data_IF_000282767958
#
_entry.id   IF_000282767958
#
_cell.length_a   1.000
_cell.length_b   1.000
_cell.length_c   1.000
_cell.angle_alpha   90.00
_cell.angle_beta   90.00
_cell.angle_gamma   90.00
#
_symmetry.space_group_name_H-M   'P 1'
#
loop_
_entity.id
_entity.type
_entity.pdbx_description
1 polymer ?
#
# COMPACT_ATOMS: atom_id res chain seq x y z
N UNK A 1 -16.24 -1.57 -25.49
CA UNK A 1 -15.29 -2.33 -26.07
C UNK A 1 -15.92 -3.99 -26.45
N UNK A 2 -15.37 -4.51 -26.98
CA UNK A 2 -15.78 -5.91 -27.46
C UNK A 2 -15.48 -6.71 -26.01
N UNK A 3 -16.40 -7.63 -25.80
CA UNK A 3 -16.05 -8.70 -25.03
C UNK A 3 -15.23 -9.94 -25.55
N UNK A 4 -13.95 -9.86 -25.16
CA UNK A 4 -12.87 -10.80 -25.39
C UNK A 4 -13.22 -11.93 -24.43
N UNK A 5 -13.57 -12.78 -25.50
CA UNK A 5 -13.16 -14.62 -24.80
C UNK A 5 -12.10 -14.49 -23.43
N UNK A 6 -12.38 -14.84 -22.26
CA UNK A 6 -10.92 -14.81 -21.71
C UNK A 6 -10.22 -16.11 -21.85
N UNK A 7 -9.05 -15.78 -22.72
CA UNK A 7 -8.05 -17.13 -22.69
C UNK A 7 -7.59 -18.12 -21.70
N UNK A 8 -8.19 -18.90 -21.28
CA UNK A 8 -7.26 -19.79 -19.79
C UNK A 8 -5.94 -18.90 -19.58
N UNK A 9 -5.00 -18.88 -20.56
CA UNK A 9 -3.92 -17.92 -19.62
C UNK A 9 -4.76 -16.44 -19.46
N UNK A 10 -5.27 -15.72 -19.89
CA UNK A 10 -5.81 -14.47 -19.00
C UNK A 10 -6.36 -14.71 -18.13
N UNK A 11 -7.22 -15.76 -18.06
CA UNK A 11 -7.71 -16.22 -16.24
C UNK A 11 -6.63 -16.58 -15.34
N UNK A 12 -5.76 -17.27 -16.06
CA UNK A 12 -4.27 -17.10 -15.14
C UNK A 12 -3.70 -16.24 -14.74
N UNK A 13 -3.39 -15.29 -15.47
CA UNK A 13 -2.79 -13.83 -15.25
C UNK A 13 -3.60 -12.96 -13.89
N UNK A 14 -5.18 -13.31 -14.72
CA UNK A 14 -5.99 -12.34 -13.32
C UNK A 14 -5.94 -12.81 -12.18
N UNK A 15 -5.83 -14.26 -12.01
CA UNK A 15 -6.08 -15.20 -10.50
C UNK A 15 -4.61 -14.68 -9.20
N UNK A 16 -3.80 -14.69 -10.38
CA UNK A 16 -2.29 -14.42 -10.33
C UNK A 16 -1.56 -13.10 -9.46
N UNK A 17 -2.40 -12.11 -10.26
CA UNK A 17 -2.41 -10.83 -10.34
C UNK A 17 -3.35 -10.06 -8.95
N UNK A 18 -2.23 -9.93 -8.03
CA UNK A 18 -3.00 -9.81 -6.50
C UNK A 18 -3.75 -8.20 -6.38
N UNK A 19 -3.66 -7.64 -7.64
CA UNK A 19 -4.31 -6.07 -7.64
C UNK A 19 -5.54 -6.14 -8.07
N UNK A 20 -6.19 -6.94 -8.15
CA UNK A 20 -7.80 -7.01 -8.32
C UNK A 20 -8.48 -7.75 -7.07
N UNK A 21 -9.40 -6.54 -6.66
CA UNK A 21 -9.94 -6.54 -5.53
C UNK A 21 -11.04 -7.87 -5.40
N UNK A 22 -10.99 -8.87 -6.20
CA UNK A 22 -11.71 -9.46 -6.65
C UNK A 22 -11.62 -10.78 -5.38
N UNK A 23 -12.59 -11.81 -4.69
CA UNK A 23 -12.99 -12.56 -4.02
C UNK A 23 -11.93 -14.09 -4.10
N UNK A 24 -11.61 -13.94 -5.60
CA UNK A 24 -10.33 -15.34 -6.09
C UNK A 24 -9.08 -14.69 -5.54
N UNK A 25 -8.65 -13.72 -6.35
CA UNK A 25 -7.27 -12.70 -5.90
C UNK A 25 -7.05 -12.85 -4.37
N UNK A 26 -7.95 -12.70 -3.79
CA UNK A 26 -7.99 -12.84 -2.01
C UNK A 26 -7.64 -14.35 -1.43
N UNK A 27 -8.24 -14.83 -1.78
CA UNK A 27 -8.39 -16.34 -1.57
C UNK A 27 -6.95 -17.18 -2.14
N UNK A 28 -6.62 -16.93 -3.35
CA UNK A 28 -5.13 -16.92 -3.74
C UNK A 28 -3.81 -16.91 -2.84
N UNK A 29 -3.92 -15.64 -3.04
CA UNK A 29 -3.20 -14.32 -2.31
C UNK A 29 -3.02 -14.95 -0.52
N UNK A 30 -4.15 -15.28 0.50
CA UNK A 30 -4.27 -16.37 1.79
C UNK A 30 -3.40 -18.01 1.38
N UNK A 31 -3.85 -18.68 -0.03
CA UNK A 31 -3.21 -19.93 0.18
C UNK A 31 -1.85 -19.50 -0.35
N UNK A 32 -1.37 -18.37 -0.96
CA UNK A 32 0.03 -18.37 -1.01
C UNK A 32 0.64 -18.42 0.31
N UNK A 33 0.03 -17.20 1.10
CA UNK A 33 0.43 -16.89 2.68
C UNK A 33 1.25 -18.14 3.77
N UNK A 34 -0.63 -18.66 3.48
CA UNK A 34 0.33 -20.23 4.21
C UNK A 34 0.86 -21.16 3.81
N UNK A 35 0.72 -21.68 2.56
CA UNK A 35 1.61 -22.62 1.75
C UNK A 35 3.64 -21.74 2.20
N UNK A 36 3.80 -20.21 2.29
CA UNK A 36 4.75 -20.21 2.83
C UNK A 36 5.22 -19.82 4.35
N UNK A 37 4.01 -20.07 4.93
CA UNK A 37 4.26 -19.83 6.21
C UNK A 37 4.39 -21.64 6.94
N UNK A 38 4.07 -22.45 6.14
CA UNK A 38 4.13 -23.72 6.66
C UNK A 38 5.72 -24.14 6.07
N UNK A 39 6.03 -23.62 4.78
CA UNK A 39 7.25 -23.85 4.38
C UNK A 39 8.25 -23.29 5.01
N UNK A 40 8.21 -21.91 5.82
CA UNK A 40 9.04 -21.04 6.84
C UNK A 40 9.48 -21.55 8.04
N UNK A 41 8.09 -22.21 8.60
CA UNK A 41 7.74 -23.56 9.71
C UNK A 41 8.71 -24.74 9.82
N UNK A 42 8.77 -25.27 8.57
CA UNK A 42 8.79 -26.32 7.87
C UNK A 42 10.17 -26.54 8.29
N UNK A 43 11.00 -25.40 7.54
CA UNK A 43 12.51 -25.29 8.23
C UNK A 43 13.08 -24.86 9.07
N UNK A 44 12.30 -24.07 9.70
CA UNK A 44 12.70 -23.79 11.16
C UNK A 44 12.60 -24.79 12.57
N UNK A 45 11.71 -25.80 11.90
CA UNK A 45 11.74 -27.23 12.35
C UNK A 45 13.04 -28.08 12.02
N UNK A 46 13.02 -28.20 10.87
CA UNK A 46 14.25 -28.83 10.86
C UNK A 46 15.85 -28.66 10.83
N UNK A 47 15.75 -27.32 11.83
CA UNK A 47 17.20 -27.00 12.38
C UNK A 47 17.00 -27.56 13.62
N UNK A 48 15.78 -28.29 14.27
CA UNK A 48 15.98 -29.31 15.83
C UNK A 48 16.36 -31.09 15.27
N UNK A 49 17.69 -30.52 16.08
CA UNK A 49 18.26 -32.01 15.74
C UNK A 49 17.62 -33.41 16.44
N UNK A 50 17.21 -33.37 17.50
CA UNK A 50 15.87 -34.08 18.29
C UNK A 50 14.54 -34.10 17.74
N UNK A 51 14.34 -34.31 16.56
CA UNK A 51 13.06 -34.42 16.74
C UNK A 51 12.93 -36.35 15.97
N UNK A 52 11.59 -36.79 16.10
CA UNK A 52 11.40 -38.61 16.13
C UNK A 52 11.76 -38.33 14.21
N UNK A 53 11.76 -39.76 13.61
CA UNK A 53 12.40 -39.87 12.26
C UNK A 53 10.84 -39.59 11.22
N UNK A 54 10.40 -39.68 11.98
CA UNK A 54 8.26 -39.80 11.13
C UNK A 54 8.26 -38.12 11.32
N UNK A 55 8.71 -36.82 11.89
CA UNK A 55 9.04 -36.31 11.98
C UNK A 55 9.85 -35.32 11.24
N UNK A 56 10.80 -35.78 11.24
CA UNK A 56 11.93 -35.38 10.03
C UNK A 56 11.81 -35.65 8.63
N UNK A 57 10.63 -36.84 8.57
CA UNK A 57 10.33 -37.12 7.22
C UNK A 57 9.33 -36.36 6.57
N UNK A 58 8.41 -35.92 7.13
CA UNK A 58 7.17 -35.23 7.28
C UNK A 58 7.26 -33.36 6.85
N UNK A 59 8.00 -32.78 7.64
CA UNK A 59 9.05 -32.05 7.23
C UNK A 59 9.75 -31.87 6.27
N UNK A 60 10.72 -32.81 6.14
CA UNK A 60 11.01 -33.16 4.18
C UNK A 60 10.11 -32.74 3.36
N UNK A 61 9.19 -33.49 3.68
CA UNK A 61 7.98 -33.61 2.90
C UNK A 61 7.49 -32.18 2.38
N UNK A 62 7.13 -31.27 3.52
CA UNK A 62 6.21 -30.32 3.79
C UNK A 62 7.22 -29.62 2.28
N UNK A 63 8.13 -29.52 2.86
CA UNK A 63 9.94 -28.30 2.22
C UNK A 63 9.65 -29.10 0.30
N UNK A 64 9.76 -30.28 0.17
CA UNK A 64 9.67 -30.71 -1.05
C UNK A 64 7.92 -30.00 -1.66
N UNK A 65 7.35 -30.33 -1.30
CA UNK A 65 5.60 -29.97 -1.20
C UNK A 65 6.05 -28.26 -1.67
N UNK A 66 5.96 -27.55 -0.67
CA UNK A 66 6.05 -25.94 -0.94
C UNK A 66 7.29 -25.25 -2.15
N UNK A 67 8.62 -25.98 -2.35
CA UNK A 67 9.17 -26.10 -3.33
C UNK A 67 8.42 -25.94 -4.51
N UNK A 68 7.75 -27.67 -5.05
CA UNK A 68 6.85 -27.76 -6.07
C UNK A 68 5.73 -27.00 -6.28
N UNK A 69 5.49 -26.68 -5.32
CA UNK A 69 4.08 -25.60 -5.57
C UNK A 69 5.19 -24.34 -6.15
N UNK A 70 5.71 -23.59 -5.76
CA UNK A 70 6.46 -22.62 -5.79
C UNK A 70 7.05 -22.40 -7.64
N UNK A 71 7.73 -23.54 -7.41
CA UNK A 71 8.44 -23.79 -8.80
C UNK A 71 7.11 -23.87 -10.17
N UNK A 72 5.71 -24.78 -9.77
CA UNK A 72 4.70 -24.43 -10.73
C UNK A 72 4.04 -22.95 -10.91
N UNK A 73 3.89 -22.44 -9.74
CA UNK A 73 3.28 -21.11 -9.41
C UNK A 73 4.75 -20.26 -10.52
N UNK A 74 5.76 -20.23 -10.25
CA UNK A 74 6.76 -19.50 -11.47
C UNK A 74 6.24 -19.55 -12.74
N UNK A 75 6.43 -21.24 -12.98
CA UNK A 75 6.27 -21.19 -14.26
C UNK A 75 4.92 -20.89 -14.85
N UNK A 76 4.01 -20.71 -14.19
CA UNK A 76 2.27 -20.54 -14.57
C UNK A 76 2.92 -18.72 -14.80
N UNK A 77 3.64 -18.11 -13.63
CA UNK A 77 3.41 -16.49 -13.92
C UNK A 77 4.41 -16.33 -15.25
N UNK A 78 5.33 -16.93 -15.60
CA UNK A 78 6.12 -16.64 -16.72
C UNK A 78 5.21 -17.08 -17.96
N UNK A 79 4.46 -18.27 -17.99
CA UNK A 79 3.94 -18.00 -19.33
C UNK A 79 2.85 -17.22 -19.68
N UNK A 80 2.09 -16.73 -18.19
CA UNK A 80 1.36 -15.51 -17.97
C UNK A 80 1.58 -14.56 -18.55
N UNK A 81 3.09 -14.41 -18.05
CA UNK A 81 3.77 -12.51 -18.09
C UNK A 81 3.41 -11.99 -19.82
N UNK A 82 2.72 -12.41 -21.21
CA UNK A 82 2.37 -11.97 -21.91
C UNK A 82 1.34 -11.14 -21.69
N UNK A 83 0.48 -11.32 -21.10
CA UNK A 83 -1.16 -11.17 -21.29
C UNK A 83 -1.23 -9.68 -19.89
N UNK A 84 0.38 -9.34 -19.63
CA UNK A 84 0.23 -7.85 -18.85
C UNK A 84 0.20 -7.14 -19.60
N UNK A 85 -0.65 -5.95 -19.23
CA UNK A 85 -0.72 -4.55 -20.25
C UNK A 85 0.66 -3.42 -20.38
N UNK A 86 1.47 -4.04 -19.73
CA UNK A 86 2.74 -3.60 -19.14
C UNK A 86 3.50 -4.22 -20.79
N UNK A 87 3.63 -5.63 -21.34
CA UNK A 87 4.06 -5.96 -22.46
C UNK A 87 3.63 -5.95 -23.18
N UNK A 88 1.98 -5.32 -23.77
CA UNK A 88 1.32 -5.67 -24.52
C UNK A 88 2.27 -4.81 -26.37
N UNK A 89 2.95 -4.49 -26.47
CA UNK A 89 4.04 -4.02 -27.33
C UNK A 89 4.88 -4.78 -27.75
N UNK A 90 5.15 -5.96 -27.02
CA UNK A 90 6.49 -6.49 -27.51
C UNK A 90 5.53 -8.50 -27.47
N UNK A 91 6.70 -8.78 -28.26
CA UNK A 91 6.80 -10.37 -28.55
C UNK A 91 7.28 -11.23 -27.39
N UNK A 92 5.80 -12.23 -27.11
CA UNK A 92 5.80 -13.04 -26.04
C UNK A 92 7.24 -13.31 -25.35
N UNK A 93 8.25 -13.66 -26.20
CA UNK A 93 9.84 -14.06 -25.63
C UNK A 93 10.08 -12.92 -24.55
N UNK A 94 9.97 -12.10 -24.96
CA UNK A 94 10.49 -11.02 -24.81
C UNK A 94 10.09 -10.50 -23.40
N UNK A 95 8.58 -10.39 -23.89
CA UNK A 95 7.70 -10.12 -22.45
C UNK A 95 8.03 -10.91 -21.30
N UNK A 96 8.34 -11.93 -21.27
CA UNK A 96 8.82 -13.44 -20.47
C UNK A 96 9.58 -12.92 -19.95
N UNK A 97 11.42 -12.79 -20.95
CA UNK A 97 12.67 -12.03 -20.32
C UNK A 97 12.37 -11.42 -19.61
N UNK A 98 11.28 -10.06 -19.81
CA UNK A 98 11.54 -8.96 -19.11
C UNK A 98 10.61 -8.87 -18.00
N UNK A 99 9.99 -9.82 -17.49
CA UNK A 99 9.21 -10.20 -16.82
C UNK A 99 10.12 -10.85 -15.46
N UNK A 100 10.80 -11.82 -15.85
CA UNK A 100 11.79 -12.46 -14.93
C UNK A 100 13.08 -11.54 -14.40
N UNK A 101 13.12 -11.06 -15.20
CA UNK A 101 14.34 -9.83 -14.79
C UNK A 101 13.62 -8.58 -14.07
N UNK A 102 12.21 -8.35 -13.86
CA UNK A 102 11.43 -7.71 -12.94
C UNK A 102 11.75 -8.35 -11.32
N UNK A 103 11.68 -7.15 -10.67
CA UNK A 103 11.81 -7.46 -9.14
C UNK A 103 11.20 -8.44 -8.34
N UNK A 104 10.03 -8.57 -8.89
CA UNK A 104 8.87 -9.94 -8.70
C UNK A 104 9.20 -11.44 -9.46
N UNK A 105 9.59 -11.10 -10.84
CA UNK A 105 10.25 -11.95 -11.34
C UNK A 105 12.05 -12.73 -10.53
N UNK A 106 12.64 -11.86 -10.36
CA UNK A 106 14.00 -12.20 -9.51
C UNK A 106 13.56 -12.86 -8.21
N UNK A 107 12.50 -12.07 -6.97
CA UNK A 107 11.80 -13.05 -6.04
C UNK A 107 11.09 -14.13 -6.48
N UNK A 108 10.54 -14.44 -7.38
CA UNK A 108 10.05 -15.72 -7.96
C UNK A 108 11.54 -16.55 -8.18
N UNK A 109 12.17 -15.87 -8.95
CA UNK A 109 13.46 -17.34 -9.22
C UNK A 109 14.71 -17.31 -8.14
N UNK A 110 14.65 -16.88 -7.34
CA UNK A 110 15.20 -16.98 -5.97
C UNK A 110 14.21 -17.96 -5.00
N UNK A 111 13.01 -17.67 -4.95
CA UNK A 111 12.69 -18.54 -4.39
C UNK A 111 12.45 -20.44 -4.88
N UNK A 112 12.43 -20.11 -6.39
CA UNK A 112 13.26 -21.83 -6.85
C UNK A 112 14.61 -22.34 -6.69
N UNK A 113 15.04 -21.54 -6.19
CA UNK A 113 16.70 -22.19 -5.90
C UNK A 113 16.56 -23.56 -5.07
N UNK A 114 15.62 -23.12 -3.65
CA UNK A 114 15.01 -24.32 -2.98
C UNK A 114 15.41 -26.05 -3.62
N UNK A 115 14.27 -25.82 -4.62
CA UNK A 115 13.56 -26.96 -5.51
C UNK A 115 14.97 -27.21 -6.66
N UNK A 116 15.51 -26.04 -7.42
CA UNK A 116 16.72 -26.81 -7.82
C UNK A 116 17.67 -27.34 -7.06
N UNK A 117 18.16 -26.94 -5.83
CA UNK A 117 19.03 -27.79 -4.84
C UNK A 117 18.46 -29.07 -4.11
N UNK A 118 17.15 -29.22 -3.82
CA UNK A 118 16.78 -30.34 -3.62
C UNK A 118 17.15 -31.29 -4.77
N UNK A 119 16.70 -30.78 -5.91
CA UNK A 119 16.66 -31.93 -6.78
C UNK A 119 17.77 -32.02 -7.28
N UNK A 120 18.91 -31.14 -7.09
CA UNK A 120 20.23 -32.04 -7.66
C UNK A 120 20.98 -32.40 -6.00
N UNK A 121 20.14 -32.37 -5.11
CA UNK A 121 20.85 -33.08 -3.80
C UNK A 121 20.08 -34.51 -3.80
N UNK A 122 18.68 -35.17 -4.70
CA UNK A 122 18.78 -35.98 -5.06
C UNK A 122 19.78 -36.90 -6.11
N UNK A 123 20.93 -36.15 -6.53
CA UNK A 123 21.79 -36.57 -7.49
C UNK A 123 23.35 -36.51 -6.55
N UNK A 124 23.36 -35.58 -5.68
CA UNK A 124 24.68 -35.04 -4.69
C UNK A 124 24.55 -34.87 -3.08
N UNK A 125 25.02 -35.39 -2.37
CA UNK A 125 25.31 -36.07 -1.11
C UNK A 125 25.71 -34.53 -0.02
N UNK A 126 25.39 -33.47 -0.08
CA UNK A 126 25.41 -32.40 0.75
C UNK A 126 24.30 -32.04 1.52
N UNK A 127 23.78 -31.42 2.62
CA UNK A 127 22.92 -31.64 3.66
C UNK A 127 22.23 -30.19 3.71
N UNK A 128 22.92 -29.15 4.22
CA UNK A 128 23.04 -28.09 4.78
C UNK A 128 22.72 -26.81 3.57
N UNK A 129 22.85 -26.55 2.70
CA UNK A 129 23.00 -25.83 1.93
C UNK A 129 21.79 -25.25 0.95
N UNK A 130 20.92 -26.70 0.98
CA UNK A 130 19.22 -26.28 0.71
C UNK A 130 18.53 -25.89 1.72
N UNK A 131 18.95 -25.97 2.73
CA UNK A 131 17.99 -25.32 3.84
C UNK A 131 18.46 -23.95 4.00
N UNK A 132 19.48 -23.21 3.72
CA UNK A 132 19.81 -22.01 3.41
C UNK A 132 18.99 -21.55 2.74
N UNK A 133 19.08 -21.86 1.66
CA UNK A 133 18.19 -21.63 0.12
C UNK A 133 16.60 -21.35 0.24
N UNK A 134 16.51 -22.29 1.32
CA UNK A 134 14.48 -22.07 1.79
C UNK A 134 14.51 -20.84 3.01
N UNK A 135 15.53 -19.90 2.96
CA UNK A 135 15.26 -18.87 3.77
C UNK A 135 14.48 -17.92 2.92
N UNK A 136 15.71 -17.70 1.36
CA UNK A 136 14.59 -16.94 0.36
C UNK A 136 12.99 -16.74 -0.01
N UNK A 137 12.57 -17.75 0.89
CA UNK A 137 11.62 -17.64 0.44
C UNK A 137 10.46 -16.46 1.19
N UNK A 138 11.24 -16.12 1.96
CA UNK A 138 11.02 -15.18 3.01
C UNK A 138 10.48 -14.01 1.97
N UNK A 139 12.07 -13.71 0.92
CA UNK A 139 11.58 -12.59 0.03
C UNK A 139 10.13 -12.69 -0.61
N UNK A 140 9.32 -13.71 -0.56
CA UNK A 140 8.01 -13.79 -1.35
C UNK A 140 6.92 -13.00 -0.63
N UNK A 141 7.19 -12.66 0.48
CA UNK A 141 6.31 -11.99 1.22
C UNK A 141 6.10 -10.23 0.97
N UNK A 142 7.16 -10.01 0.37
CA UNK A 142 7.64 -8.41 -0.38
C UNK A 142 6.34 -8.69 -1.23
N UNK A 143 6.41 -9.61 -2.10
CA UNK A 143 5.65 -9.55 -3.50
C UNK A 143 3.84 -9.43 -3.02
N UNK A 144 3.91 -9.61 -1.64
CA UNK A 144 2.46 -10.31 -1.55
C UNK A 144 1.86 -8.79 -0.53
N UNK A 145 2.85 -7.80 -0.11
CA UNK A 145 2.75 -6.86 1.04
C UNK A 145 1.97 -5.29 0.08
N UNK A 146 1.04 -5.28 0.05
CA UNK A 146 0.99 -4.20 -0.97
C UNK A 146 1.47 -2.44 -0.10
N UNK A 147 1.99 -2.82 1.07
CA UNK A 147 2.76 -1.75 1.52
C UNK A 147 4.47 -1.70 1.22
N UNK A 148 4.97 -3.17 0.66
CA UNK A 148 6.22 -2.80 0.27
C UNK A 148 6.29 -1.85 -1.55
N UNK A 149 5.09 -2.31 -2.14
CA UNK A 149 5.46 -1.40 -3.56
C UNK A 149 5.14 0.52 -2.95
N UNK A 150 4.49 0.47 -1.82
CA UNK A 150 4.66 2.09 -1.31
C UNK A 150 6.07 2.50 -1.19
N UNK A 151 6.65 1.36 0.04
CA UNK A 151 8.11 1.76 0.16
C UNK A 151 8.78 1.56 -0.37
N UNK A 152 9.00 1.05 -1.69
CA UNK A 152 9.77 1.09 -2.74
C UNK A 152 10.03 2.77 -3.23
N UNK A 153 8.57 3.18 -3.96
CA UNK A 153 8.26 4.57 -4.38
C UNK A 153 8.72 5.51 -2.97
N UNK A 154 8.82 5.23 -2.01
CA UNK A 154 9.00 6.09 -1.02
C UNK A 154 10.73 6.25 -1.34
N UNK A 155 11.39 5.16 -0.96
CA UNK A 155 12.78 5.08 -0.96
C UNK A 155 13.54 5.68 -2.48
N UNK A 156 12.72 5.16 -3.51
CA UNK A 156 13.36 5.98 -4.69
C UNK A 156 12.86 7.47 -5.06
N UNK A 157 11.68 8.19 -3.97
CA UNK A 157 11.62 9.24 -4.58
C UNK A 157 12.29 10.09 -3.75
N UNK A 158 13.02 9.68 -2.28
CA UNK A 158 13.83 10.30 -1.36
C UNK A 158 15.02 9.47 -1.68
N UNK A 159 15.27 8.94 -2.50
CA UNK A 159 16.84 8.52 -2.18
C UNK A 159 17.98 9.17 -2.08
N UNK A 160 18.00 10.53 -2.76
CA UNK A 160 18.63 11.65 -2.62
C UNK A 160 19.18 12.43 -0.87
N UNK A 161 17.89 12.33 -0.31
CA UNK A 161 17.92 13.20 1.09
C UNK A 161 17.88 11.84 1.80
N UNK A 162 17.82 10.18 1.89
CA UNK A 162 18.42 9.25 2.43
C UNK A 162 19.83 9.02 2.15
N UNK A 163 20.26 9.31 0.82
CA UNK A 163 21.78 8.88 0.15
C UNK A 163 22.64 10.24 1.65
N UNK A 164 22.29 11.30 1.38
CA UNK A 164 23.00 12.52 2.48
C UNK A 164 22.63 11.71 3.85
N UNK A 165 21.96 11.49 4.47
CA UNK A 165 21.60 11.09 6.04
C UNK A 165 22.76 9.99 5.96
N UNK A 166 22.75 8.86 5.00
CA UNK A 166 23.77 7.75 5.08
C UNK A 166 24.93 8.25 5.02
N UNK A 167 25.33 9.60 4.43
CA UNK A 167 26.94 9.73 4.19
C UNK A 167 27.29 10.29 5.47
N UNK A 168 26.32 11.21 5.79
CA UNK A 168 26.47 11.64 7.73
C UNK A 168 26.87 10.67 8.50
N UNK A 169 25.88 9.81 8.29
CA UNK A 169 26.08 8.31 9.20
C UNK A 169 27.34 8.00 8.80
N UNK A 170 27.83 7.77 8.04
CA UNK A 170 29.18 7.05 8.09
C UNK A 170 30.43 7.69 7.93
N UNK A 171 30.47 9.18 8.13
CA UNK A 171 31.15 9.94 8.76
C UNK A 171 31.43 10.14 9.85
N UNK A 172 30.39 10.48 10.54
CA UNK A 172 29.99 9.77 12.60
C UNK A 172 30.56 8.41 12.48
N UNK A 173 30.51 7.83 11.74
CA UNK A 173 30.75 6.68 12.64
C UNK A 173 32.33 6.09 12.31
N UNK A 174 32.85 6.35 10.82
CA UNK A 174 34.40 6.69 11.34
C UNK A 174 34.78 7.25 11.88
N UNK A 175 34.83 8.49 11.95
CA UNK A 175 35.19 9.67 13.13
C UNK A 175 35.01 9.18 14.32
N UNK A 176 34.17 8.30 14.68
CA UNK A 176 33.81 7.95 16.03
C UNK A 176 34.91 7.13 16.25
N UNK A 177 35.21 6.14 15.89
CA UNK A 177 35.92 4.45 15.44
C UNK A 177 36.97 5.48 15.20
N UNK A 178 37.64 5.96 14.74
CA UNK A 178 38.84 6.55 14.83
C UNK A 178 39.52 7.37 16.26
N UNK A 179 38.47 8.32 16.56
CA UNK A 179 38.85 8.65 17.77
C UNK A 179 38.80 7.53 19.12
N UNK A 180 38.04 6.89 19.49
CA UNK A 180 37.91 6.18 20.30
C UNK A 180 39.28 4.67 19.67
N UNK A 181 39.49 4.58 19.17
CA UNK A 181 40.50 4.02 19.00
C UNK A 181 41.82 5.13 19.33
N UNK A 182 42.04 6.09 18.71
CA UNK A 182 43.06 6.92 19.79
C UNK A 182 43.31 6.69 20.94
N UNK A 183 42.12 7.30 21.96
CA UNK A 183 42.05 7.46 23.29
C UNK A 183 41.86 6.26 23.79
N UNK A 184 41.26 4.93 23.31
CA UNK A 184 41.45 3.80 24.11
C UNK A 184 41.96 2.37 24.13
N UNK A 185 42.83 2.46 22.66
CA UNK A 185 44.07 1.82 22.64
C UNK A 185 45.04 1.00 23.22
N UNK A 186 45.34 2.41 23.95
CA UNK A 186 46.20 2.22 25.24
C UNK A 186 45.99 1.14 26.24
N UNK A 187 44.44 1.70 26.82
CA UNK A 187 43.95 0.80 28.23
C UNK A 187 43.40 -0.66 27.86
N UNK A 188 42.80 -0.77 26.27
CA UNK A 188 41.91 -1.51 25.52
C UNK A 188 42.70 -1.79 24.82
N UNK A 189 43.42 -2.47 24.47
CA UNK A 189 44.01 -3.24 22.89
C UNK A 189 43.55 -4.08 22.47
N UNK A 190 42.71 -4.70 23.41
CA UNK A 190 41.88 -6.36 22.88
C UNK A 190 40.58 -5.77 22.33
N UNK A 191 39.92 -4.76 22.59
CA UNK A 191 38.36 -4.09 22.19
C UNK A 191 38.84 -2.77 21.55
N UNK A 192 39.59 -1.84 21.50
CA UNK A 192 39.95 -0.83 20.52
C UNK A 192 41.49 -1.10 19.76
N UNK A 193 42.15 -2.12 19.72
CA UNK A 193 43.28 -2.36 18.96
C UNK A 193 43.65 -2.43 17.60
N UNK A 194 42.39 -2.25 17.32
CA UNK A 194 42.07 -1.73 15.52
C UNK A 194 41.01 -1.27 15.10
N UNK A 195 40.87 0.12 13.88
CA UNK A 195 40.24 0.80 13.51
C UNK A 195 38.64 -0.10 13.05
N UNK A 196 38.76 -1.36 12.99
CA UNK A 196 37.60 -2.43 12.80
C UNK A 196 36.87 -3.01 13.79
N UNK A 197 37.60 -3.09 14.69
CA UNK A 197 37.25 -3.15 16.12
C UNK A 197 36.68 -2.04 17.27
N UNK A 198 36.81 -1.11 17.08
CA UNK A 198 36.17 0.23 17.07
C UNK A 198 35.26 0.65 16.17
N UNK A 199 35.40 -0.14 15.10
CA UNK A 199 33.99 0.52 14.30
C UNK A 199 32.62 -0.38 14.99
N UNK A 200 32.86 -1.77 15.29
CA UNK A 200 31.99 -2.71 15.87
C UNK A 200 31.37 -1.40 17.03
N UNK A 201 32.12 -0.99 18.39
CA UNK A 201 31.78 -0.22 18.90
C UNK A 201 30.90 0.79 18.42
N UNK A 202 31.46 1.50 17.54
CA UNK A 202 30.71 3.00 16.77
C UNK A 202 29.37 2.96 16.60
N UNK A 203 28.98 1.48 15.63
CA UNK A 203 27.87 1.23 15.32
C UNK A 203 27.00 0.62 15.78
N UNK A 204 27.15 -0.43 16.77
CA UNK A 204 26.72 -0.52 18.01
C UNK A 204 26.09 0.83 19.08
N UNK A 205 27.00 1.38 19.42
CA UNK A 205 26.63 2.77 20.08
C UNK A 205 25.74 4.24 19.40
N UNK A 206 26.07 3.83 18.39
CA UNK A 206 25.14 4.66 17.23
C UNK A 206 24.22 4.64 16.41
N UNK A 207 23.90 3.42 16.50
CA UNK A 207 22.24 2.62 16.29
C UNK A 207 21.69 2.51 17.66
N UNK A 208 22.54 2.92 18.55
CA UNK A 208 21.30 2.86 20.40
C UNK A 208 21.26 1.30 20.35
N UNK A 209 21.92 0.29 19.91
CA UNK A 209 21.93 -0.79 20.38
C UNK A 209 22.51 -1.21 21.76
N UNK A 210 24.05 -0.87 21.82
CA UNK A 210 24.67 -0.76 23.42
C UNK A 210 24.12 -2.35 24.08
N UNK A 211 24.88 -3.10 23.51
CA UNK A 211 24.90 -4.63 24.12
C UNK A 211 26.08 -4.66 25.11
N UNK A 212 26.58 -3.79 25.41
CA UNK A 212 27.28 -3.51 26.62
C UNK A 212 28.89 -4.66 26.99
N UNK A 213 29.29 -4.81 25.99
CA UNK A 213 30.43 -5.96 25.45
C UNK A 213 31.61 -5.14 25.66
N UNK A 214 31.92 -3.88 25.13
CA UNK A 214 32.99 -2.92 24.83
C UNK A 214 32.30 -1.11 25.04
N UNK A 215 33.17 -1.02 26.22
CA UNK A 215 32.25 0.52 26.45
C UNK A 215 34.33 1.67 27.24
N UNK A 216 33.74 2.59 26.78
CA UNK A 216 35.10 3.92 26.76
C UNK A 216 35.47 3.57 27.76
N UNK A 217 36.46 3.79 28.53
CA UNK A 217 36.90 3.62 30.01
C UNK A 217 37.57 5.21 29.92
N UNK A 218 38.13 5.89 29.30
CA UNK A 218 38.85 7.22 29.22
C UNK A 218 37.78 8.70 29.74
N UNK A 219 37.78 9.53 29.74
CA UNK A 219 36.94 10.41 30.18
C UNK A 219 37.00 10.72 28.68
N UNK A 220 37.99 10.81 27.42
CA UNK A 220 37.66 11.43 26.46
C UNK A 220 37.53 10.69 25.63
N UNK A 221 37.45 9.43 25.60
CA UNK A 221 36.64 8.20 25.20
C UNK A 221 35.12 8.35 25.26
N UNK A 222 34.22 8.21 26.87
CA UNK A 222 33.45 8.90 27.51
C UNK A 222 32.83 10.16 26.61
N UNK A 223 33.36 11.01 26.96
CA UNK A 223 32.79 12.64 25.63
C UNK A 223 32.64 12.08 24.83
N UNK A 224 33.56 11.41 23.46
CA UNK A 224 33.47 11.00 22.47
C UNK A 224 31.93 9.99 22.26
N UNK A 225 31.74 9.25 23.17
CA UNK A 225 30.63 8.21 23.23
C UNK A 225 29.48 8.80 23.42
N UNK A 226 29.79 10.03 25.03
CA UNK A 226 27.78 10.78 24.60
C UNK A 226 28.01 11.63 23.38
N UNK A 227 28.78 12.15 22.77
CA UNK A 227 28.21 12.87 21.49
C UNK A 227 27.88 11.67 19.99
N UNK A 228 28.79 10.74 20.27
CA UNK A 228 28.09 9.71 19.49
C UNK A 228 26.43 8.86 19.81
N UNK A 229 25.80 8.89 21.08
CA UNK A 229 25.32 9.33 21.41
C UNK A 229 23.98 9.67 20.66
N UNK A 230 24.20 11.07 21.22
CA UNK A 230 23.34 12.65 19.90
C UNK A 230 22.98 12.49 18.82
N UNK A 231 24.33 12.15 18.67
CA UNK A 231 24.50 12.40 17.12
C UNK A 231 23.73 11.01 16.10
N UNK A 232 23.49 9.76 16.71
CA UNK A 232 22.65 8.56 16.56
C UNK A 232 21.22 8.78 16.60
N UNK A 233 20.61 9.06 17.75
CA UNK A 233 19.23 9.85 17.79
C UNK A 233 19.24 10.74 16.84
N UNK A 234 19.76 11.67 16.46
CA UNK A 234 19.60 12.73 15.70
C UNK A 234 19.22 11.87 13.85
N UNK A 235 20.64 10.88 13.58
CA UNK A 235 20.25 10.50 12.44
C UNK A 235 19.01 9.99 12.47
N UNK A 236 18.99 8.92 13.42
CA UNK A 236 17.73 8.03 13.41
C UNK A 236 16.03 8.86 13.18
N UNK A 237 15.88 10.19 14.01
CA UNK A 237 15.17 10.95 13.73
C UNK A 237 14.83 11.21 12.52
N UNK A 238 16.19 11.60 11.51
CA UNK A 238 15.81 12.19 10.33
C UNK A 238 15.64 11.32 9.46
N UNK A 239 16.04 9.97 9.50
CA UNK A 239 15.79 8.66 8.88
C UNK A 239 13.69 8.46 8.99
N UNK A 240 13.71 8.45 9.84
CA UNK A 240 12.47 7.86 10.50
C UNK A 240 11.76 9.37 9.79
N UNK A 241 11.77 10.45 10.21
CA UNK A 241 11.12 11.69 9.39
C UNK A 241 10.96 11.72 8.32
N UNK A 242 11.87 11.59 7.36
CA UNK A 242 11.94 11.42 5.99
C UNK A 242 11.07 10.56 5.42
N UNK A 243 10.98 9.04 5.85
CA UNK A 243 9.98 8.23 5.43
C UNK A 243 9.04 8.30 6.03
N UNK A 244 8.78 9.10 7.19
CA UNK A 244 7.24 9.28 7.89
C UNK A 244 6.34 10.65 6.74
N UNK A 245 7.54 11.61 6.45
CA UNK A 245 6.65 12.10 5.48
C UNK A 245 6.66 11.37 4.18
N UNK A 246 7.62 10.87 3.39
CA UNK A 246 7.19 10.18 2.24
C UNK A 246 6.22 9.20 2.40
N UNK A 247 5.98 9.02 2.87
CA UNK A 247 4.78 7.62 3.01
C UNK A 247 3.30 8.40 3.30
N UNK A 248 3.28 9.70 3.71
CA UNK A 248 2.25 10.59 4.19
C UNK A 248 1.96 11.25 2.97
N UNK A 249 2.91 11.59 2.04
CA UNK A 249 2.86 11.88 0.65
C UNK A 249 2.18 11.26 -0.57
N UNK A 250 2.67 9.68 -0.13
CA UNK A 250 2.54 8.57 -1.12
C UNK A 250 1.20 7.88 -0.84
N UNK A 251 0.77 8.19 0.50
CA UNK A 251 -0.85 8.01 0.57
C UNK A 251 -1.85 9.57 0.52
N UNK A 252 -1.62 10.16 0.84
CA UNK A 252 -2.00 11.06 -0.12
C UNK A 252 -2.65 11.62 -1.60
N UNK A 253 -1.45 11.17 -1.81
CA UNK A 253 -1.52 10.77 -4.18
C UNK A 253 -2.12 10.23 -4.15
N UNK A 254 -1.85 9.19 -3.46
CA UNK A 254 -3.15 7.67 -3.49
C UNK A 254 -4.59 8.19 -3.56
N UNK A 255 -5.00 8.48 -2.23
CA UNK A 255 -6.28 9.12 -1.84
C UNK A 255 -6.74 10.12 -3.17
N UNK A 256 -6.04 11.00 -3.48
CA UNK A 256 -5.93 12.36 -4.46
C UNK A 256 -6.52 11.45 -5.86
N UNK A 257 -5.58 10.65 -5.88
CA UNK A 257 -5.74 9.67 -7.55
C UNK A 257 -7.50 8.81 -7.48
N UNK A 258 -7.74 8.48 -6.08
CA UNK A 258 -9.29 7.74 -5.94
C UNK A 258 -9.86 8.48 -6.11
N UNK A 259 -9.70 9.59 -5.59
CA UNK A 259 -10.51 10.91 -5.26
C UNK A 259 -11.23 11.26 -6.92
N UNK A 260 -10.42 11.37 -7.13
CA UNK A 260 -10.12 12.01 -8.92
C UNK A 260 -10.95 10.96 -9.94
N UNK A 261 -10.65 9.35 -9.56
CA UNK A 261 -11.23 8.79 -10.32
C UNK A 261 -13.04 8.52 -10.14
N UNK A 262 -13.45 8.52 -8.92
CA UNK A 262 -14.49 9.17 -8.35
C UNK A 262 -15.32 10.12 -8.74
N UNK A 263 -14.25 11.39 -8.90
CA UNK A 263 -14.95 12.14 -9.06
C UNK A 263 -15.49 12.85 -10.36
N UNK A 264 -14.49 12.14 -11.47
CA UNK A 264 -15.02 12.05 -12.69
C UNK A 264 -16.16 11.33 -13.16
N UNK A 265 -16.39 10.24 -12.54
CA UNK A 265 -17.17 9.59 -12.80
C UNK A 265 -19.05 10.40 -12.35
N UNK A 266 -18.79 11.60 -11.84
CA UNK A 266 -19.88 12.28 -11.27
C UNK A 266 -19.89 12.88 -12.65
N UNK A 267 -21.37 13.15 -13.66
CA UNK A 267 -21.52 13.74 -14.35
C UNK A 267 -21.54 15.30 -14.40
N UNK A 268 -21.43 16.23 -13.15
CA UNK A 268 -21.27 17.41 -13.15
C UNK A 268 -20.21 17.91 -13.22
N UNK A 269 -18.86 17.37 -12.85
CA UNK A 269 -17.27 17.35 -12.29
C UNK A 269 -16.92 17.39 -13.94
N UNK A 270 -17.43 16.55 -14.55
CA UNK A 270 -17.18 15.91 -15.95
C UNK A 270 -17.03 17.15 -16.92
N UNK A 271 -18.09 18.03 -16.43
CA UNK A 271 -18.16 19.65 -17.26
C UNK A 271 -17.49 20.08 -16.89
N UNK A 272 -16.79 20.16 -15.66
CA UNK A 272 -15.70 21.42 -15.26
C UNK A 272 -14.48 20.79 -16.01
N UNK A 273 -14.05 22.09 -16.23
CA UNK A 273 -12.06 21.70 -16.70
C UNK A 273 -11.60 21.13 -16.01
N UNK A 274 -9.82 20.33 -16.07
CA UNK A 274 -8.94 19.87 -15.58
C UNK A 274 -8.36 20.99 -14.17
N UNK A 275 -8.55 22.14 -14.61
CA UNK A 275 -7.62 22.91 -13.59
C UNK A 275 -8.40 23.25 -12.71
N UNK A 276 -10.05 23.69 -12.31
CA UNK A 276 -11.09 23.64 -11.72
C UNK A 276 -11.21 22.14 -10.78
N UNK A 277 -11.32 21.31 -11.42
CA UNK A 277 -11.69 19.65 -11.15
C UNK A 277 -10.64 19.46 -10.02
N UNK A 278 -9.33 19.53 -10.41
CA UNK A 278 -7.42 19.67 -9.22
C UNK A 278 -7.81 20.23 -7.98
N UNK A 279 -8.51 21.51 -8.07
CA UNK A 279 -8.97 22.40 -7.07
C UNK A 279 -9.59 21.56 -5.68
N UNK A 280 -11.04 21.79 -7.00
CA UNK A 280 -11.86 20.43 -5.72
C UNK A 280 -11.73 18.60 -5.12
N UNK A 281 -10.97 18.66 -6.37
CA UNK A 281 -10.71 17.01 -5.80
C UNK A 281 -9.50 17.23 -4.50
N UNK A 282 -8.77 18.47 -4.28
CA UNK A 282 -7.73 18.36 -2.84
C UNK A 282 -8.91 18.44 -1.64
N UNK A 283 -9.53 19.30 -1.67
CA UNK A 283 -11.03 19.28 -0.94
C UNK A 283 -11.64 18.31 -0.78
N UNK A 284 -12.16 17.07 -1.58
CA UNK A 284 -13.16 16.01 -0.84
C UNK A 284 -12.55 15.38 -0.57
N UNK A 285 -14.17 14.32 0.58
CA UNK A 285 -13.50 13.57 1.72
C UNK A 285 -13.98 12.50 0.97
N UNK A 286 -13.55 11.08 0.72
CA UNK A 286 -14.49 9.99 0.19
C UNK A 286 -14.52 9.65 1.76
N UNK A 287 -15.93 9.19 1.90
CA UNK A 287 -16.30 8.02 2.81
C UNK A 287 -17.47 7.09 2.43
N UNK A 288 -17.02 6.27 2.99
CA UNK A 288 -17.62 4.52 2.68
C UNK A 288 -18.06 4.24 3.68
N UNK A 289 -19.88 4.01 3.58
CA UNK A 289 -21.05 3.61 4.20
C UNK A 289 -21.22 1.92 4.53
N UNK A 290 -21.55 1.17 5.13
CA UNK A 290 -22.17 -0.04 4.70
C UNK A 290 -23.74 0.29 4.57
N UNK A 291 -24.54 -1.08 3.59
CA UNK A 291 -26.12 -0.87 3.87
C UNK A 291 -26.38 -0.91 4.90
N UNK A 292 -28.31 -0.18 4.90
CA UNK A 292 -28.95 0.41 6.03
C UNK A 292 -27.94 1.40 6.68
N UNK A 293 -26.97 2.18 6.52
CA UNK A 293 -26.58 3.31 7.15
C UNK A 293 -27.57 4.50 7.00
N UNK A 294 -27.98 5.32 8.08
CA UNK A 294 -28.15 6.52 8.25
C UNK A 294 -27.04 7.38 8.06
N UNK A 295 -26.87 8.54 6.52
CA UNK A 295 -25.60 8.91 6.34
C UNK A 295 -26.16 10.69 7.10
N UNK A 296 -27.54 11.16 6.98
CA UNK A 296 -28.13 12.12 7.05
C UNK A 296 -29.31 11.87 7.87
N UNK A 297 -29.69 13.39 8.77
CA UNK A 297 -30.63 13.04 9.62
C UNK A 297 -31.83 14.10 8.95
N UNK A 298 -33.19 13.84 9.19
CA UNK A 298 -33.89 15.47 8.90
C UNK A 298 -33.71 16.08 10.19
N UNK A 299 -33.80 17.67 9.82
CA UNK A 299 -34.16 18.39 10.95
C UNK A 299 -32.57 18.94 11.49
N UNK A 300 -31.73 18.01 11.14
CA UNK A 300 -30.34 18.52 11.68
C UNK A 300 -29.62 19.83 11.05
N UNK A 301 -28.50 20.08 11.67
CA UNK A 301 -27.98 21.52 10.27
C UNK A 301 -27.20 21.05 9.81
N UNK A 302 -26.88 21.47 8.21
CA UNK A 302 -26.36 20.83 7.57
C UNK A 302 -25.08 21.54 7.09
N UNK A 303 -23.80 20.99 7.67
CA UNK A 303 -22.48 21.41 6.52
C UNK A 303 -21.62 20.98 5.91
N UNK A 304 -22.07 20.21 4.58
CA UNK A 304 -22.21 19.50 3.91
C UNK A 304 -22.73 18.69 3.00
N UNK A 305 -22.22 18.82 1.39
CA UNK A 305 -23.07 18.06 0.34
C UNK A 305 -22.29 17.02 0.29
N UNK A 306 -23.04 15.90 -0.46
CA UNK A 306 -22.48 14.79 -0.98
C UNK A 306 -22.63 14.27 -2.05
N UNK A 307 -21.32 13.93 -2.96
CA UNK A 307 -22.12 13.13 -4.29
C UNK A 307 -21.78 11.39 -3.96
N UNK A 308 -22.37 11.05 -4.66
CA UNK A 308 -22.79 9.60 -4.76
C UNK A 308 -21.32 8.88 -6.06
N UNK A 309 -20.37 8.37 -5.37
CA UNK A 309 -19.32 7.94 -6.46
C UNK A 309 -19.71 6.56 -7.00
N UNK A 310 -20.45 5.54 -5.94
CA UNK A 310 -20.77 4.29 -6.08
C UNK A 310 -21.75 3.99 -5.42
N UNK A 311 -22.54 2.84 -5.53
CA UNK A 311 -24.20 2.76 -4.69
C UNK A 311 -25.24 3.15 -4.89
N UNK A 312 -26.33 3.32 -3.64
CA UNK A 312 -27.39 3.63 -4.12
C UNK A 312 -27.77 4.23 -2.27
N UNK A 313 -28.42 5.24 -2.51
CA UNK A 313 -29.22 6.12 -1.15
C UNK A 313 -30.98 6.47 -1.60
N UNK A 314 -31.16 6.03 -0.66
CA UNK A 314 -32.61 6.35 -0.37
C UNK A 314 -33.00 7.68 0.45
N UNK A 315 -33.67 8.76 0.21
CA UNK A 315 -33.80 9.72 0.25
C UNK A 315 -35.61 10.04 1.22
N UNK A 316 -35.80 9.34 2.34
CA UNK A 316 -36.92 9.24 2.93
C UNK A 316 -37.57 10.78 3.45
N UNK A 317 -38.24 10.97 2.52
CA UNK A 317 -38.96 12.09 2.36
C UNK A 317 -40.51 11.51 2.93
N UNK A 318 -41.85 12.47 3.17
CA UNK A 318 -42.84 12.54 4.09
C UNK A 318 -43.94 12.12 3.18
N UNK A 319 -43.63 12.24 1.51
CA UNK A 319 -45.15 11.59 1.02
C UNK A 319 -43.78 10.37 0.37
N UNK A 320 -43.13 10.40 -0.71
CA UNK A 320 -42.34 9.45 -1.37
C UNK A 320 -40.70 9.13 -1.01
N UNK A 321 -40.23 7.74 -1.48
CA UNK A 321 -38.64 8.08 -1.12
C UNK A 321 -38.08 8.09 -2.11
N UNK A 322 -37.19 8.56 -2.48
CA UNK A 322 -36.61 8.93 -3.83
C UNK A 322 -34.82 8.45 -3.90
N UNK A 323 -34.84 7.41 -4.80
CA UNK A 323 -33.80 6.75 -4.74
C UNK A 323 -32.89 7.50 -5.75
N UNK A 324 -31.14 7.20 -4.94
CA UNK A 324 -30.40 8.63 -6.17
C UNK A 324 -29.73 7.32 -6.22
N UNK A 325 -28.73 7.33 -7.11
CA UNK A 325 -27.95 6.20 -7.95
C UNK A 325 -26.87 7.13 -7.95
N UNK A 326 -25.10 6.19 -8.21
CA UNK A 326 -24.06 6.99 -9.09
C UNK A 326 -24.42 7.75 -10.22
N UNK A 327 -23.41 9.10 -9.55
CA UNK A 327 -23.38 10.39 -10.47
C UNK A 327 -24.65 11.16 -9.72
N UNK A 328 -25.38 10.60 -9.16
CA UNK A 328 -26.09 11.72 -8.10
C UNK A 328 -25.61 12.22 -6.80
N UNK A 329 -26.35 13.67 -5.73
CA UNK A 329 -25.84 13.58 -4.82
C UNK A 329 -26.66 14.37 -4.03
N UNK A 330 -26.95 14.91 -2.80
CA UNK A 330 -27.46 15.19 -2.25
C UNK A 330 -26.89 16.30 -0.94
N UNK A 331 -27.89 17.08 -0.56
CA UNK A 331 -27.28 17.98 0.57
C UNK A 331 -27.02 19.80 -0.09
N UNK A 332 -27.30 19.80 -1.05
CA UNK A 332 -27.32 21.16 -1.95
C UNK A 332 -27.95 22.02 -1.14
N UNK A 333 -29.07 21.62 -0.61
CA UNK A 333 -30.16 23.11 -0.25
C UNK A 333 -29.48 23.47 1.12
N UNK A 334 -28.56 22.59 2.10
CA UNK A 334 -28.58 23.18 3.13
C UNK A 334 -26.86 24.38 3.11
N UNK A 335 -26.52 24.16 1.85
CA UNK A 335 -25.23 25.07 1.87
C UNK A 335 -25.34 25.91 0.90
N UNK A 336 -26.55 25.58 -0.14
CA UNK A 336 -26.70 26.94 -0.98
C UNK A 336 -28.09 27.56 -0.40
N UNK A 337 -28.94 27.48 0.18
CA UNK A 337 -29.93 27.59 0.71
C UNK A 337 -29.77 28.02 2.51
N UNK A 338 -28.78 27.89 2.99
CA UNK A 338 -28.60 27.93 4.47
C UNK A 338 -29.82 27.56 5.17
N UNK A 339 -30.61 26.04 5.14
CA UNK A 339 -31.55 25.50 5.53
C UNK A 339 -31.30 24.37 6.13
N UNK A 340 -31.54 23.98 7.00
CA UNK A 340 -31.68 22.46 7.68
C UNK A 340 -32.11 21.06 6.56
N UNK A 341 -31.18 20.22 7.27
CA UNK A 341 -31.82 18.76 6.41
C UNK A 341 -32.73 18.60 6.25
N UNK A 342 -33.41 18.42 5.15
CA UNK A 342 -34.73 18.37 4.70
C UNK A 342 -35.62 16.79 4.82
N UNK A 343 -34.61 15.79 4.85
CA UNK A 343 -35.16 14.46 4.40
C UNK A 343 -34.09 13.82 5.40
N UNK A 344 -34.22 12.86 5.78
CA UNK A 344 -33.24 11.47 6.09
C UNK A 344 -32.91 10.62 5.38
N UNK A 345 -31.20 10.55 4.69
CA UNK A 345 -31.20 10.00 3.81
C UNK A 345 -30.43 8.18 4.65
N UNK A 346 -30.70 7.09 4.05
CA UNK A 346 -30.07 5.91 4.55
C UNK A 346 -29.10 5.22 2.94
N UNK A 347 -28.50 4.61 3.61
CA UNK A 347 -27.90 3.87 2.34
C UNK A 347 -28.59 2.52 1.62
N UNK A 348 -28.73 2.13 1.10
CA UNK A 348 -29.65 0.60 0.57
C UNK A 348 -28.70 -0.39 0.18
N UNK A 349 -27.62 0.35 -0.82
CA UNK A 349 -26.49 -0.87 -0.88
C UNK A 349 -25.21 -0.03 -0.19
N UNK A 350 -23.82 -1.12 -0.54
CA UNK A 350 -22.43 -0.35 0.11
C UNK A 350 -22.03 0.91 -0.97
N UNK A 351 -21.93 1.94 -0.18
CA UNK A 351 -22.75 3.26 -1.08
C UNK A 351 -20.85 3.97 -0.12
N UNK A 352 -20.08 4.65 -2.18
CA UNK A 352 -19.18 5.43 -1.08
C UNK A 352 -19.42 7.05 -1.96
N UNK A 353 -19.43 8.01 -0.68
CA UNK A 353 -19.47 9.30 -0.95
C UNK A 353 -18.39 9.77 -1.49
N UNK A 354 -18.56 11.17 -1.71
CA UNK A 354 -17.54 12.25 -1.61
C UNK A 354 -17.92 13.13 -1.15
N UNK A 355 -17.60 13.69 -0.21
CA UNK A 355 -18.22 14.92 1.26
C UNK A 355 -17.31 16.21 1.16
N UNK A 356 -17.90 17.46 0.41
CA UNK A 356 -17.52 18.49 0.28
C UNK A 356 -18.19 19.19 1.26
N UNK A 357 -17.13 19.84 2.44
CA UNK A 357 -17.75 20.29 3.37
C UNK A 357 -18.43 22.25 2.98
N UNK A 358 -19.09 22.73 4.01
CA UNK A 358 -19.58 23.76 3.39
C UNK A 358 -18.70 25.07 3.84
N UNK A 359 -17.24 24.77 4.66
CA UNK A 359 -16.21 25.92 4.71
C UNK A 359 -15.28 25.58 2.98
N UNK A 360 -15.34 24.50 2.80
CA UNK A 360 -14.71 24.15 1.64
C UNK A 360 -15.09 25.05 0.54
N UNK A 361 -16.59 24.28 -0.04
CA UNK A 361 -17.53 24.90 -0.71
C UNK A 361 -17.25 26.27 -1.00
N UNK A 362 -17.78 27.19 -0.03
CA UNK A 362 -17.43 28.94 -0.12
C UNK A 362 -16.01 29.18 -0.21
N UNK A 363 -15.13 28.42 -0.14
CA UNK A 363 -14.07 29.00 -0.13
C UNK A 363 -13.60 28.79 -1.89
N UNK A 364 -13.63 27.55 -2.26
CA UNK A 364 -13.90 27.14 -3.57
C UNK A 364 -15.11 28.22 -4.56
N UNK A 365 -16.22 28.21 -3.76
CA UNK A 365 -17.09 29.58 -4.50
C UNK A 365 -16.95 30.67 -4.81
N UNK A 366 -16.06 31.04 -3.78
CA UNK A 366 -15.27 32.16 -4.24
C UNK A 366 -14.54 32.52 -5.28
N UNK A 367 -13.81 31.90 -5.90
CA UNK A 367 -12.52 31.49 -6.48
C UNK A 367 -13.34 30.58 -8.17
N UNK A 368 -14.12 29.85 -7.99
CA UNK A 368 -14.54 29.42 -9.13
C UNK A 368 -16.19 29.47 -9.15
N UNK A 369 -16.73 30.47 -10.26
CA UNK A 369 -18.08 30.29 -10.45
C UNK A 369 -19.00 29.53 -11.49
N UNK A 370 -17.93 29.17 -11.71
CA UNK A 370 -18.48 27.91 -12.51
C UNK A 370 -19.06 26.49 -11.96
N UNK A 371 -17.82 26.36 -10.63
CA UNK A 371 -18.79 25.33 -9.88
C UNK A 371 -20.04 25.44 -9.33
N UNK A 372 -20.75 26.72 -8.83
CA UNK A 372 -21.93 27.15 -8.33
C UNK A 372 -22.60 27.26 -9.57
N UNK A 373 -22.43 27.25 -10.74
CA UNK A 373 -23.35 27.48 -11.65
C UNK A 373 -23.85 25.79 -11.86
N UNK A 374 -22.96 24.97 -12.14
CA UNK A 374 -22.79 23.43 -12.55
C UNK A 374 -23.62 23.18 -11.02
N UNK A 375 -23.25 23.35 -10.53
CA UNK A 375 -24.60 23.30 -9.03
C UNK A 375 -25.83 23.49 -8.96
N UNK A 376 -26.09 24.53 -9.29
CA UNK A 376 -27.24 25.40 -9.67
C UNK A 376 -28.00 24.67 -11.04
N UNK A 377 -27.70 24.63 -11.49
CA UNK A 377 -28.15 23.83 -13.00
C UNK A 377 -28.36 22.62 -12.66
N UNK A 378 -27.75 21.96 -12.65
CA UNK A 378 -28.04 20.59 -11.51
C UNK A 378 -29.32 20.54 -10.72
N UNK A 379 -29.31 21.38 -9.83
CA UNK A 379 -30.16 21.03 -8.29
C UNK A 379 -31.21 21.53 -9.43
N UNK A 380 -31.77 22.83 -10.19
CA UNK A 380 -32.64 22.71 -10.94
C UNK A 380 -33.32 22.10 -11.93
N UNK A 381 -32.82 21.30 -12.48
CA UNK A 381 -32.57 20.03 -13.52
C UNK A 381 -33.34 19.31 -12.70
N UNK A 382 -32.91 18.50 -11.59
CA UNK A 382 -33.43 18.02 -10.47
C UNK A 382 -34.49 17.94 -9.91
N UNK A 383 -34.66 19.52 -9.40
CA UNK A 383 -35.98 20.07 -8.70
C UNK A 383 -37.70 19.89 -10.22
N UNK A 384 -36.67 20.22 -11.19
CA UNK A 384 -37.51 20.09 -12.18
C UNK A 384 -38.48 18.96 -12.94
N UNK A 385 -37.32 17.72 -12.79
CA UNK A 385 -37.88 16.81 -12.52
C UNK A 385 -38.46 15.93 -11.94
N UNK A 386 -38.31 15.93 -10.58
CA UNK A 386 -39.51 15.81 -9.37
C UNK A 386 -40.53 16.51 -9.33
N UNK A 387 -40.66 17.81 -10.01
CA UNK A 387 -41.82 18.41 -10.23
C UNK A 387 -42.71 17.81 -11.69
N UNK A 388 -41.76 17.48 -12.53
CA UNK A 388 -42.23 16.66 -13.63
C UNK A 388 -43.11 15.58 -13.73
N UNK A 389 -42.34 14.80 -12.67
CA UNK A 389 -43.53 13.60 -12.17
C UNK A 389 -44.52 13.56 -11.76
N UNK A 390 -44.80 14.35 -11.06
CA UNK A 390 -46.17 15.24 -10.41
C UNK A 390 -47.16 15.16 -11.42
N UNK A 391 -47.01 15.53 -12.85
CA UNK A 391 -47.93 16.08 -13.99
C UNK A 391 -48.42 14.76 -14.70
N UNK A 392 -48.30 13.70 -14.33
CA UNK A 392 -48.86 12.49 -15.00
C UNK A 392 -49.86 11.77 -14.35
N UNK A 393 -50.62 12.03 -13.18
CA UNK A 393 -51.69 11.36 -12.85
C UNK A 393 -52.81 12.28 -12.28
N UNK A 394 -53.06 13.26 -13.36
CA UNK A 394 -54.29 14.02 -13.47
C UNK A 394 -55.11 13.84 -14.63
N UNK A 395 -55.81 13.18 -14.94
CA UNK A 395 -56.65 13.10 -16.11
C UNK A 395 -58.34 13.47 -15.23
N UNK A 396 -58.88 14.65 -15.29
CA UNK A 396 -59.91 14.42 -14.86
C UNK A 396 -61.17 13.86 -15.72
N UNK A 397 -62.47 13.14 -14.89
CA UNK A 397 -63.39 12.25 -15.38
C UNK A 397 -64.00 13.39 -16.37
#
# INVERSE_FOLDING_TARGET
MPATTSTLRSRIHAALNHTDGGSESQRWRSLHLVVLGAGLLAVALSSVDDLPQFAQRLIAFVIVLVAAVFLVEYGLRLWAAPESPRYADRTEGSARLRWALSPAGLIGLLAIMPAFAISVRAVAAESDLAALFCFLWILKLGVHAPAMGTLARVISNERATLASVLIIFIIVLVSAATATYFFERAQQPDAFGSLPAALWWAVVTLTTTGYGDVVPHTIAGKMVGSVVMVSGILVLALMTGILATGFSEEERRREYLRVWDQVVKVPMFAELGTVTLSEIVGKLRVRHYPPRFVVVRRDEPGDAMFFIAEGEVEVRLPREPVRLRQGGFFGEMALLDRLPRNATIVTTLPTTLLVLYASDFYEIAAHIPSLVAAVEKEARRRRLENLGGRGAVAKPE
#
